data_IF_850776006703
#
_entry.id   IF_850776006703
#
_cell.length_a   1.000
_cell.length_b   1.000
_cell.length_c   1.000
_cell.angle_alpha   90.00
_cell.angle_beta   90.00
_cell.angle_gamma   90.00
#
_symmetry.space_group_name_H-M   'P 1'
#
loop_
_entity.id
_entity.type
_entity.pdbx_description
1 polymer ?
#
# COMPACT_ATOMS: atom_id res chain seq x y z
N UNK A 1 -13.57 -36.36 46.18
CA UNK A 1 -12.65 -35.64 45.64
C UNK A 1 -10.96 -36.30 45.10
N UNK A 2 -11.25 -36.28 43.91
CA UNK A 2 -9.97 -37.64 43.60
C UNK A 2 -8.94 -35.83 42.76
N UNK A 3 -7.70 -36.13 43.48
CA UNK A 3 -6.27 -34.86 43.56
C UNK A 3 -6.22 -35.46 42.03
N UNK A 4 -6.23 -34.25 40.97
CA UNK A 4 -5.58 -34.63 39.77
C UNK A 4 -4.54 -35.40 39.68
N UNK A 5 -3.68 -36.61 38.90
CA UNK A 5 -2.72 -37.29 39.37
C UNK A 5 -1.22 -35.98 38.66
N UNK A 6 -0.18 -35.79 39.34
CA UNK A 6 0.76 -34.68 38.75
C UNK A 6 1.31 -34.63 37.39
N UNK A 7 1.34 -35.64 36.80
CA UNK A 7 1.63 -36.00 35.50
C UNK A 7 0.59 -35.70 34.22
N UNK A 8 -0.14 -34.99 34.59
CA UNK A 8 -1.32 -34.31 33.33
C UNK A 8 -0.98 -32.85 33.04
N UNK A 9 -0.54 -32.05 34.40
CA UNK A 9 -0.73 -31.12 34.54
C UNK A 9 0.63 -30.53 33.83
N UNK A 10 1.90 -30.67 34.21
CA UNK A 10 2.98 -30.42 33.02
C UNK A 10 2.93 -30.71 31.95
N UNK A 11 2.23 -31.62 31.37
CA UNK A 11 2.25 -32.07 29.76
C UNK A 11 1.11 -30.85 29.49
N UNK A 12 0.39 -30.28 30.10
CA UNK A 12 -0.75 -29.14 30.06
C UNK A 12 0.01 -28.26 29.53
N UNK A 13 0.39 -27.77 30.64
CA UNK A 13 1.61 -26.74 30.37
C UNK A 13 2.56 -26.47 29.91
N UNK A 14 3.21 -27.91 29.32
CA UNK A 14 4.17 -27.32 27.94
C UNK A 14 3.32 -27.68 26.45
N UNK A 15 1.81 -27.79 26.55
CA UNK A 15 1.44 -27.31 25.31
C UNK A 15 0.96 -26.02 24.97
N UNK A 16 0.59 -25.52 26.51
CA UNK A 16 0.08 -24.17 26.42
C UNK A 16 1.36 -23.22 26.24
N UNK A 17 2.32 -23.48 27.01
CA UNK A 17 3.81 -22.89 26.34
C UNK A 17 3.98 -23.02 25.23
N UNK A 18 4.06 -24.24 24.37
CA UNK A 18 4.42 -24.76 22.80
C UNK A 18 3.80 -23.60 22.00
N UNK A 19 2.48 -23.19 22.43
CA UNK A 19 1.36 -22.80 21.55
C UNK A 19 1.50 -21.46 22.05
N UNK A 20 1.27 -20.61 22.90
CA UNK A 20 1.93 -18.97 23.05
C UNK A 20 3.38 -18.92 23.05
N UNK A 21 4.22 -19.39 22.36
CA UNK A 21 5.32 -19.16 21.94
C UNK A 21 5.30 -19.07 20.28
N UNK A 22 4.11 -20.14 19.85
CA UNK A 22 3.74 -20.21 18.58
C UNK A 22 3.45 -18.75 17.97
N UNK A 23 2.13 -18.72 18.89
CA UNK A 23 1.47 -17.61 18.61
C UNK A 23 2.24 -16.28 18.61
N UNK A 24 3.05 -16.01 20.01
CA UNK A 24 4.49 -14.87 19.74
C UNK A 24 5.06 -14.77 18.47
N UNK A 25 5.69 -15.91 18.21
CA UNK A 25 6.19 -16.12 16.55
C UNK A 25 5.72 -15.47 15.46
N UNK A 26 4.18 -15.76 15.67
CA UNK A 26 3.66 -15.52 14.24
C UNK A 26 3.16 -13.70 14.93
N UNK A 27 2.74 -13.12 15.86
CA UNK A 27 2.41 -11.80 16.08
C UNK A 27 3.87 -10.87 15.97
N UNK A 28 4.87 -11.33 15.95
CA UNK A 28 6.57 -10.90 15.34
C UNK A 28 6.41 -10.79 13.89
N UNK A 29 6.20 -12.35 13.06
CA UNK A 29 6.38 -12.09 11.71
C UNK A 29 5.33 -11.29 11.12
N UNK A 30 4.05 -10.56 12.00
CA UNK A 30 2.94 -9.90 11.33
C UNK A 30 3.61 -8.44 11.84
N UNK A 31 4.70 -8.08 12.47
CA UNK A 31 4.72 -6.63 12.70
C UNK A 31 4.18 -6.42 14.09
N UNK A 32 3.48 -7.51 14.91
CA UNK A 32 2.54 -6.38 15.86
C UNK A 32 3.38 -6.44 17.56
N UNK A 33 4.46 -7.38 17.58
CA UNK A 33 5.42 -8.02 18.66
C UNK A 33 6.75 -7.30 18.07
N UNK A 34 7.52 -6.73 18.69
CA UNK A 34 8.87 -5.95 18.35
C UNK A 34 9.74 -7.87 18.85
N UNK A 35 10.99 -7.57 17.97
CA UNK A 35 11.54 -8.87 17.72
C UNK A 35 12.19 -9.43 18.89
N UNK A 36 12.69 -8.31 19.87
CA UNK A 36 13.23 -8.51 21.16
C UNK A 36 12.39 -9.36 22.04
N UNK A 37 11.15 -9.61 21.85
CA UNK A 37 9.97 -10.41 22.64
C UNK A 37 10.65 -12.07 22.52
N UNK A 38 10.79 -11.99 20.94
CA UNK A 38 10.71 -13.64 20.80
C UNK A 38 12.55 -13.88 20.90
N UNK A 39 13.20 -13.04 20.99
CA UNK A 39 14.69 -13.07 21.56
C UNK A 39 15.01 -13.53 22.88
N UNK A 40 14.17 -12.63 23.56
CA UNK A 40 13.73 -13.02 25.38
C UNK A 40 13.64 -13.95 25.88
N UNK A 41 12.52 -14.39 25.11
CA UNK A 41 11.53 -15.60 24.72
C UNK A 41 12.56 -16.99 24.82
N UNK A 42 13.26 -16.65 22.97
CA UNK A 42 14.67 -17.72 23.20
C UNK A 42 15.49 -18.17 24.17
N UNK A 43 15.49 -16.82 24.61
CA UNK A 43 16.90 -16.96 25.69
C UNK A 43 16.94 -17.34 26.62
N UNK A 44 15.31 -17.02 27.70
CA UNK A 44 15.01 -17.77 28.34
C UNK A 44 14.88 -19.36 28.26
N UNK A 45 14.14 -20.03 27.62
CA UNK A 45 13.98 -21.10 27.47
C UNK A 45 15.46 -21.85 27.21
N UNK A 46 16.75 -21.26 26.56
CA UNK A 46 17.80 -22.13 26.56
C UNK A 46 19.03 -21.63 27.48
N UNK A 47 18.83 -20.46 28.43
CA UNK A 47 20.11 -20.09 28.96
C UNK A 47 19.99 -20.49 30.73
N UNK A 48 18.69 -21.03 31.47
CA UNK A 48 18.24 -21.05 32.71
C UNK A 48 18.28 -22.49 33.26
N UNK A 49 18.93 -23.69 32.34
CA UNK A 49 18.84 -24.73 32.57
C UNK A 49 17.80 -25.89 31.12
N UNK A 50 18.27 -25.94 30.22
CA UNK A 50 17.98 -26.66 28.85
C UNK A 50 17.39 -28.09 29.25
N UNK A 51 15.86 -28.00 29.13
CA UNK A 51 15.45 -28.97 29.75
C UNK A 51 14.80 -29.47 27.69
N UNK A 52 14.34 -30.82 27.92
CA UNK A 52 14.40 -31.06 26.39
C UNK A 52 13.02 -31.04 26.03
N UNK A 53 12.16 -30.64 27.12
CA UNK A 53 10.72 -29.92 26.54
C UNK A 53 10.60 -28.40 26.29
N UNK A 54 12.07 -27.65 26.97
CA UNK A 54 11.83 -25.93 26.59
C UNK A 54 13.01 -26.01 25.49
N UNK A 55 13.90 -26.93 25.19
CA UNK A 55 14.63 -26.98 23.77
C UNK A 55 13.56 -27.59 22.82
N UNK A 56 12.86 -28.47 22.95
CA UNK A 56 11.52 -28.68 21.74
C UNK A 56 10.71 -27.26 21.84
N UNK A 57 10.12 -26.41 22.45
CA UNK A 57 9.35 -25.54 22.45
C UNK A 57 10.68 -24.15 21.91
N UNK A 58 11.53 -24.09 22.04
CA UNK A 58 12.59 -23.04 21.71
C UNK A 58 12.87 -23.25 20.18
N UNK A 59 13.33 -24.73 19.84
CA UNK A 59 13.16 -25.24 18.43
C UNK A 59 12.24 -25.05 17.58
N UNK A 60 10.89 -25.23 17.74
CA UNK A 60 9.39 -24.79 17.17
C UNK A 60 9.51 -23.31 16.98
N UNK A 61 10.01 -22.24 18.26
CA UNK A 61 9.75 -20.99 17.84
C UNK A 61 10.87 -20.68 17.00
N UNK A 62 12.08 -21.42 17.10
CA UNK A 62 12.85 -20.54 16.23
C UNK A 62 12.64 -20.89 14.71
N UNK A 63 12.13 -21.99 14.13
CA UNK A 63 11.72 -22.57 13.65
C UNK A 63 10.41 -21.68 12.82
N UNK A 64 9.52 -21.03 12.93
CA UNK A 64 8.30 -20.46 12.91
C UNK A 64 9.23 -18.49 12.64
N UNK A 65 9.68 -18.59 13.42
CA UNK A 65 10.03 -16.60 13.53
C UNK A 65 11.40 -16.48 13.11
N UNK A 66 12.06 -17.42 12.56
CA UNK A 66 13.63 -17.74 12.15
C UNK A 66 13.64 -16.96 10.96
N UNK A 67 13.16 -16.93 10.23
CA UNK A 67 12.93 -16.37 8.70
C UNK A 67 13.09 -14.62 9.02
N UNK A 68 11.92 -14.23 9.46
CA UNK A 68 11.86 -12.43 10.03
C UNK A 68 13.03 -12.61 11.25
N UNK A 69 13.56 -13.06 12.01
CA UNK A 69 14.72 -12.73 13.13
C UNK A 69 16.00 -12.62 11.97
N UNK A 70 16.08 -13.31 11.27
CA UNK A 70 17.13 -13.59 10.11
C UNK A 70 17.39 -11.90 9.14
N UNK A 71 16.04 -11.15 9.19
CA UNK A 71 16.00 -9.78 8.46
C UNK A 71 16.24 -9.39 8.96
N UNK A 72 15.48 -9.03 10.29
CA UNK A 72 16.05 -7.92 11.39
C UNK A 72 16.84 -8.02 12.42
N UNK A 73 17.23 -9.24 12.81
CA UNK A 73 17.54 -8.95 13.93
C UNK A 73 19.05 -10.60 13.71
N UNK A 74 19.82 -10.54 12.35
CA UNK A 74 20.70 -11.66 12.45
C UNK A 74 21.51 -11.88 13.33
N UNK A 75 21.86 -10.94 14.24
CA UNK A 75 23.11 -11.30 15.10
C UNK A 75 22.30 -11.96 16.57
N UNK A 76 21.33 -11.88 16.92
CA UNK A 76 20.39 -12.37 17.68
C UNK A 76 20.05 -13.82 17.00
N UNK A 77 19.69 -14.17 16.07
CA UNK A 77 19.37 -15.55 15.26
C UNK A 77 21.22 -16.32 15.83
N UNK A 78 21.74 -15.49 15.06
CA UNK A 78 23.17 -16.25 15.36
C UNK A 78 22.98 -16.65 16.77
N UNK A 79 23.33 -15.99 18.06
CA UNK A 79 23.02 -16.03 19.21
C UNK A 79 22.53 -17.35 19.89
N UNK A 80 21.25 -17.25 18.99
CA UNK A 80 20.50 -18.93 19.21
C UNK A 80 21.12 -20.11 18.86
N UNK A 81 21.42 -19.76 17.62
CA UNK A 81 21.85 -20.96 16.96
C UNK A 81 23.28 -21.71 17.58
N UNK A 82 23.85 -20.82 18.45
CA UNK A 82 25.38 -20.86 18.78
C UNK A 82 24.85 -21.18 20.18
N UNK A 83 24.01 -20.98 21.16
CA UNK A 83 23.74 -21.97 21.99
C UNK A 83 22.96 -23.20 22.05
N UNK A 84 21.92 -23.36 20.77
CA UNK A 84 22.10 -24.67 20.36
C UNK A 84 22.77 -25.51 20.35
N UNK A 85 23.90 -24.90 19.23
CA UNK A 85 25.11 -25.73 18.99
C UNK A 85 26.03 -26.07 20.38
N UNK A 86 26.00 -25.29 21.61
CA UNK A 86 26.61 -25.74 22.58
C UNK A 86 25.35 -26.87 23.41
N UNK A 87 24.72 -26.94 23.50
CA UNK A 87 23.60 -27.54 23.62
C UNK A 87 23.57 -29.10 23.40
N UNK A 88 23.80 -29.29 22.00
CA UNK A 88 24.30 -30.30 20.98
C UNK A 88 25.42 -30.96 21.48
N UNK A 89 26.72 -30.13 22.10
CA UNK A 89 28.28 -30.43 21.97
C UNK A 89 28.34 -31.08 23.37
N UNK A 90 27.66 -30.08 24.55
CA UNK A 90 27.44 -30.29 26.24
C UNK A 90 26.63 -30.58 26.39
N UNK A 91 25.55 -31.14 26.04
CA UNK A 91 24.01 -31.31 26.97
C UNK A 91 23.79 -32.60 26.60
N UNK A 92 23.15 -33.72 27.69
CA UNK A 92 23.01 -35.11 28.10
C UNK A 92 21.72 -34.75 27.12
N UNK A 93 21.01 -34.89 25.99
CA UNK A 93 19.85 -34.46 25.49
C UNK A 93 19.30 -35.86 24.47
N UNK A 94 17.84 -35.55 25.04
CA UNK A 94 16.98 -36.98 24.59
C UNK A 94 17.40 -36.88 22.51
N UNK A 95 17.89 -38.24 21.59
CA UNK A 95 18.00 -38.29 20.35
C UNK A 95 17.05 -37.55 20.14
N UNK A 96 15.67 -37.41 20.18
CA UNK A 96 14.41 -36.84 19.87
C UNK A 96 14.87 -34.96 19.12
N UNK A 97 15.19 -34.72 20.45
CA UNK A 97 15.90 -33.19 20.50
C UNK A 97 16.86 -32.64 19.78
N UNK A 98 17.89 -33.96 19.83
CA UNK A 98 19.10 -33.79 18.93
C UNK A 98 18.34 -33.70 17.35
N UNK A 99 17.64 -34.84 16.96
CA UNK A 99 17.41 -34.41 15.78
C UNK A 99 16.65 -33.71 15.28
N UNK A 100 15.77 -32.92 16.11
CA UNK A 100 15.01 -31.82 15.45
C UNK A 100 16.25 -30.32 15.89
N UNK A 101 17.31 -30.35 16.72
CA UNK A 101 17.79 -29.08 16.26
C UNK A 101 18.52 -29.58 15.05
N UNK A 102 19.29 -30.84 14.68
CA UNK A 102 20.06 -30.87 13.22
C UNK A 102 18.80 -30.48 12.11
N UNK A 103 17.48 -30.50 12.07
CA UNK A 103 16.81 -30.32 11.48
C UNK A 103 16.46 -28.74 11.45
N UNK A 104 16.62 -28.02 12.45
CA UNK A 104 16.86 -26.53 12.20
C UNK A 104 17.98 -25.92 12.21
N UNK A 105 19.05 -26.91 12.25
CA UNK A 105 20.18 -26.22 11.12
C UNK A 105 19.74 -26.29 10.05
N UNK A 106 19.30 -27.83 9.35
CA UNK A 106 19.37 -27.78 7.93
C UNK A 106 18.14 -26.72 7.27
N UNK A 107 17.07 -26.25 8.15
CA UNK A 107 16.18 -25.53 7.53
C UNK A 107 17.03 -23.71 7.56
N UNK A 108 17.63 -23.61 9.13
CA UNK A 108 18.40 -22.08 8.28
C UNK A 108 19.70 -22.61 6.97
N UNK A 109 20.58 -23.70 6.98
CA UNK A 109 21.10 -24.38 5.34
C UNK A 109 20.44 -23.50 4.59
N UNK A 110 18.89 -24.02 4.35
CA UNK A 110 18.22 -23.81 3.14
C UNK A 110 17.99 -22.04 3.42
N UNK A 111 18.01 -21.04 4.10
CA UNK A 111 17.05 -20.20 4.41
C UNK A 111 16.38 -19.74 4.57
N UNK A 112 14.95 -20.76 5.45
CA UNK A 112 13.83 -21.08 5.43
C UNK A 112 12.78 -21.01 4.30
N UNK A 113 13.28 -21.05 3.24
CA UNK A 113 12.89 -21.12 2.41
C UNK A 113 11.10 -21.73 2.61
N UNK A 114 10.89 -23.11 3.08
CA UNK A 114 9.83 -23.27 3.05
C UNK A 114 8.97 -22.84 5.02
N UNK A 115 9.98 -21.83 4.99
CA UNK A 115 8.87 -21.31 6.32
C UNK A 115 8.91 -19.59 6.22
N UNK A 116 7.98 -19.22 5.49
CA UNK A 116 8.26 -17.83 4.79
C UNK A 116 7.38 -17.10 6.17
N UNK A 117 8.23 -15.68 6.56
CA UNK A 117 7.83 -15.03 7.80
C UNK A 117 6.24 -15.41 7.86
N UNK A 118 5.64 -14.52 6.89
CA UNK A 118 4.41 -14.49 6.53
C UNK A 118 3.42 -14.87 5.23
N UNK A 119 2.54 -15.76 5.71
CA UNK A 119 2.15 -16.33 4.22
C UNK A 119 1.25 -15.11 3.11
N UNK A 120 1.59 -15.20 2.00
CA UNK A 120 0.94 -14.39 0.82
C UNK A 120 -0.74 -13.87 1.18
N UNK A 121 -1.21 -14.88 1.42
CA UNK A 121 -3.08 -14.83 2.04
C UNK A 121 -3.23 -14.27 3.81
N UNK A 122 -2.47 -13.98 4.20
CA UNK A 122 -2.33 -13.44 5.35
C UNK A 122 -1.19 -11.97 5.54
N UNK A 123 -0.89 -11.65 4.84
CA UNK A 123 -0.18 -10.20 4.26
C UNK A 123 -1.05 -9.12 4.13
N UNK A 124 -2.19 -8.40 4.88
CA UNK A 124 -2.82 -8.28 5.14
C UNK A 124 -2.44 -6.36 5.20
N UNK A 125 -1.74 -6.14 5.84
CA UNK A 125 -1.42 -4.48 6.60
C UNK A 125 -0.38 -4.28 5.93
N UNK A 126 -0.30 -2.99 5.30
CA UNK A 126 0.74 -2.69 5.14
C UNK A 126 2.04 -2.03 6.34
N UNK A 127 3.06 -1.89 5.81
CA UNK A 127 4.29 -1.96 7.43
C UNK A 127 4.16 -0.42 7.41
N UNK A 128 4.25 0.41 7.09
CA UNK A 128 3.62 1.77 7.54
C UNK A 128 2.19 2.16 8.33
N UNK A 129 1.30 1.25 7.83
CA UNK A 129 0.03 1.37 9.50
C UNK A 129 0.09 0.13 10.04
N UNK A 130 1.64 -0.24 10.01
CA UNK A 130 1.37 -1.83 11.31
C UNK A 130 2.01 -0.72 12.59
N UNK A 131 1.22 -1.14 13.69
CA UNK A 131 2.17 -0.77 15.08
C UNK A 131 2.81 -1.80 15.83
N UNK A 132 3.58 -1.80 15.89
CA UNK A 132 4.63 -2.63 16.82
C UNK A 132 4.68 -2.36 18.44
N UNK A 133 4.63 -2.93 19.01
CA UNK A 133 4.07 -2.98 20.36
C UNK A 133 5.81 -3.83 20.85
N UNK A 134 6.53 -2.89 21.91
CA UNK A 134 7.69 -3.22 22.45
C UNK A 134 7.25 -4.27 23.74
N UNK A 135 7.19 -4.79 24.11
CA UNK A 135 7.01 -5.86 24.99
C UNK A 135 8.11 -6.17 25.55
N UNK A 136 8.19 -6.54 27.20
CA UNK A 136 9.60 -6.56 27.80
C UNK A 136 9.24 -7.89 28.32
N UNK A 137 9.73 -9.29 28.60
CA UNK A 137 9.47 -9.75 29.74
C UNK A 137 9.86 -9.44 30.76
N UNK A 138 11.42 -8.86 30.83
CA UNK A 138 11.76 -8.28 32.07
C UNK A 138 11.24 -7.54 32.64
N UNK A 139 10.53 -6.62 32.42
CA UNK A 139 9.88 -5.85 33.46
C UNK A 139 9.09 -6.46 34.32
N UNK A 140 8.18 -7.85 33.82
CA UNK A 140 7.68 -8.71 34.80
C UNK A 140 8.28 -9.08 35.72
N UNK A 141 9.45 -9.24 36.06
CA UNK A 141 10.15 -9.99 37.07
C UNK A 141 11.42 -9.53 37.82
N UNK A 142 10.87 -8.10 37.72
CA UNK A 142 11.64 -7.11 38.47
C UNK A 142 10.94 -6.19 39.59
N UNK A 143 10.90 -6.77 40.63
CA UNK A 143 9.52 -5.68 41.60
C UNK A 143 9.60 -4.55 42.01
N UNK A 144 9.80 -3.96 40.63
CA UNK A 144 9.41 -2.37 40.53
C UNK A 144 9.61 -2.33 38.85
N UNK A 145 8.86 -2.64 37.99
CA UNK A 145 8.62 -2.32 36.62
C UNK A 145 6.90 -2.45 37.02
N UNK A 146 6.59 -2.11 35.69
CA UNK A 146 4.58 -1.66 35.57
C UNK A 146 4.30 -3.01 34.97
N UNK A 147 3.71 -3.89 36.23
CA UNK A 147 3.42 -5.45 36.04
C UNK A 147 2.48 -5.37 34.33
N UNK A 148 2.83 -6.14 33.96
CA UNK A 148 1.98 -6.28 33.11
C UNK A 148 0.24 -6.81 33.25
N UNK A 149 -0.75 -5.79 33.28
CA UNK A 149 -2.28 -5.67 33.96
C UNK A 149 -2.82 -6.48 32.57
N UNK A 150 -3.53 -7.85 32.72
CA UNK A 150 -4.06 -8.51 31.73
C UNK A 150 -5.41 -7.56 31.71
N UNK A 151 -6.26 -6.98 32.53
CA UNK A 151 -7.13 -6.22 32.24
C UNK A 151 -8.36 -7.29 32.53
N UNK A 152 -8.02 -8.40 33.24
CA UNK A 152 -9.72 -9.54 33.41
C UNK A 152 -10.78 -8.88 33.70
N UNK A 153 -10.87 -7.68 34.16
CA UNK A 153 -11.91 -6.83 34.40
C UNK A 153 -12.92 -6.32 32.86
N UNK A 154 -12.26 -6.40 32.27
CA UNK A 154 -12.57 -6.32 30.53
C UNK A 154 -13.56 -7.19 30.17
N UNK A 155 -12.94 -8.26 30.81
CA UNK A 155 -13.91 -9.61 29.72
C UNK A 155 -15.69 -9.69 30.49
N UNK A 156 -15.91 -8.90 31.62
CA UNK A 156 -16.64 -8.95 32.54
C UNK A 156 -17.69 -8.20 32.24
N UNK A 157 -18.78 -8.27 31.69
CA UNK A 157 -20.12 -7.50 31.53
C UNK A 157 -20.01 -6.36 32.79
N UNK A 158 -20.00 -5.17 32.61
CA UNK A 158 -20.10 -4.02 33.87
C UNK A 158 -20.95 -2.66 32.97
N UNK A 159 -22.32 -2.42 33.72
CA UNK A 159 -23.20 -1.42 32.91
C UNK A 159 -22.50 -0.34 32.94
N UNK A 160 -21.68 0.47 31.96
CA UNK A 160 -21.25 1.76 31.78
C UNK A 160 -22.46 3.41 32.05
N UNK A 161 -21.79 4.20 32.57
CA UNK A 161 -22.62 5.29 32.75
C UNK A 161 -22.60 6.28 31.24
N UNK A 162 -21.17 6.23 31.02
CA UNK A 162 -20.74 6.66 29.40
C UNK A 162 -21.30 6.07 28.48
N UNK A 163 -22.29 4.67 28.37
CA UNK A 163 -22.55 3.88 27.53
C UNK A 163 -22.95 4.97 26.00
N UNK A 164 -23.55 5.34 25.71
CA UNK A 164 -24.62 6.00 24.90
C UNK A 164 -23.15 7.07 23.84
N UNK A 165 -22.31 8.01 24.56
CA UNK A 165 -21.08 8.57 24.13
C UNK A 165 -20.01 7.12 23.38
N UNK A 166 -19.33 6.23 24.46
CA UNK A 166 -18.66 5.39 23.89
C UNK A 166 -19.02 4.91 22.57
N UNK A 167 -20.60 4.34 22.54
CA UNK A 167 -21.08 4.11 21.53
C UNK A 167 -21.08 5.04 20.08
N UNK A 168 -21.55 5.96 20.51
CA UNK A 168 -21.26 7.52 19.75
C UNK A 168 -19.93 7.52 18.93
N UNK A 169 -18.93 7.30 20.26
CA UNK A 169 -17.46 7.21 19.98
C UNK A 169 -16.58 6.16 18.93
N UNK A 170 -17.56 4.95 19.14
CA UNK A 170 -17.02 4.12 18.42
C UNK A 170 -17.95 3.75 16.97
N UNK A 171 -18.90 3.98 16.91
CA UNK A 171 -19.46 4.41 15.52
C UNK A 171 -19.01 5.53 14.64
N UNK A 172 -18.44 5.90 15.14
CA UNK A 172 -17.38 7.44 14.34
C UNK A 172 -16.22 7.42 13.99
N UNK A 173 -15.34 5.95 14.95
CA UNK A 173 -14.08 5.71 14.67
C UNK A 173 -14.26 4.35 13.46
N UNK A 174 -15.60 3.20 13.60
CA UNK A 174 -16.13 2.67 12.57
C UNK A 174 -15.92 2.68 11.42
N UNK A 175 -16.54 4.20 11.28
CA UNK A 175 -16.92 5.20 10.08
C UNK A 175 -15.70 5.40 9.55
N UNK A 176 -14.77 6.19 10.12
CA UNK A 176 -13.49 6.38 9.71
C UNK A 176 -12.81 5.08 9.53
N UNK A 177 -12.27 3.98 10.10
CA UNK A 177 -11.45 2.47 9.50
C UNK A 177 -12.01 2.18 8.21
N UNK A 178 -13.62 1.86 8.12
CA UNK A 178 -14.26 1.49 7.01
C UNK A 178 -14.41 2.36 5.69
N UNK A 179 -14.57 3.59 6.05
CA UNK A 179 -15.52 4.13 5.31
C UNK A 179 -16.02 4.85 5.06
N UNK A 180 -17.08 5.87 4.78
CA UNK A 180 -18.46 5.92 5.10
C UNK A 180 -19.53 5.32 3.66
N UNK A 181 -19.02 4.32 2.79
CA UNK A 181 -19.67 3.67 1.83
C UNK A 181 -20.48 2.48 1.98
N UNK A 182 -20.08 2.22 3.46
CA UNK A 182 -20.52 0.97 3.74
C UNK A 182 -22.03 0.86 4.72
N UNK A 183 -22.42 1.92 4.72
CA UNK A 183 -24.06 2.28 5.41
C UNK A 183 -24.88 1.44 5.09
N UNK A 184 -25.11 0.63 4.19
CA UNK A 184 -25.72 -0.60 3.62
C UNK A 184 -26.04 -1.87 3.86
N UNK A 185 -24.96 -2.04 5.18
CA UNK A 185 -24.83 -3.60 5.35
C UNK A 185 -25.69 -4.02 7.06
N UNK A 186 -25.91 -2.86 7.35
CA UNK A 186 -26.74 -3.12 8.74
C UNK A 186 -28.57 -3.02 8.77
N UNK A 187 -28.81 -3.00 7.78
CA UNK A 187 -30.43 -3.12 8.21
C UNK A 187 -31.36 -3.79 7.77
N UNK A 188 -31.17 -5.24 7.81
CA UNK A 188 -31.51 -6.48 7.51
C UNK A 188 -31.18 -7.77 8.86
N UNK A 189 -31.17 -7.40 10.04
CA UNK A 189 -31.26 -8.53 10.89
C UNK A 189 -32.45 -7.90 12.04
N UNK A 190 -33.54 -8.09 12.19
CA UNK A 190 -34.58 -8.47 12.79
C UNK A 190 -35.73 -8.36 12.51
N UNK A 191 -36.55 -10.14 12.02
CA UNK A 191 -37.50 -11.13 11.98
C UNK A 191 -36.96 -12.09 12.30
N UNK A 192 -36.83 -12.24 13.40
CA UNK A 192 -37.28 -13.64 14.20
C UNK A 192 -39.01 -14.10 13.49
N UNK A 193 -38.59 -14.83 12.71
CA UNK A 193 -39.74 -16.18 13.02
C UNK A 193 -39.16 -17.79 13.29
N UNK A 194 -39.44 -18.13 14.05
CA UNK A 194 -39.65 -19.50 14.65
C UNK A 194 -40.92 -20.16 13.63
N UNK A 195 -40.11 -21.00 12.91
CA UNK A 195 -41.09 -22.22 12.69
C UNK A 195 -40.43 -23.64 12.37
N UNK A 196 -40.19 -24.46 13.37
CA UNK A 196 -40.05 -25.97 13.27
C UNK A 196 -40.68 -26.46 11.93
N UNK A 197 -40.03 -26.88 10.55
CA UNK A 197 -40.27 -28.34 10.64
C UNK A 197 -38.98 -29.16 9.88
N UNK A 198 -39.17 -30.77 10.14
CA UNK A 198 -37.93 -31.33 9.71
C UNK A 198 -38.48 -32.50 8.10
N UNK A 199 -36.78 -32.70 7.83
CA UNK A 199 -37.05 -33.63 6.76
C UNK A 199 -36.64 -33.54 5.54
N UNK A 200 -35.56 -33.09 4.36
CA UNK A 200 -35.61 -34.41 3.67
C UNK A 200 -33.94 -34.50 2.82
N UNK A 201 -33.65 -35.12 2.46
CA UNK A 201 -32.38 -35.93 2.37
C UNK A 201 -32.12 -35.16 0.05
N UNK A 202 -30.87 -34.61 -0.34
CA UNK A 202 -30.83 -34.96 -1.47
C UNK A 202 -29.22 -34.08 -1.66
N UNK A 203 -28.05 -35.01 -2.23
CA UNK A 203 -27.28 -34.66 -3.04
C UNK A 203 -26.64 -33.61 -3.55
N UNK A 204 -25.15 -33.33 -3.76
CA UNK A 204 -24.35 -32.85 -3.97
C UNK A 204 -24.39 -31.97 -5.68
N UNK A 205 -24.64 -30.72 -5.48
CA UNK A 205 -24.25 -29.83 -6.43
C UNK A 205 -23.18 -28.96 -6.50
N UNK A 206 -22.12 -29.08 -7.27
CA UNK A 206 -20.93 -28.04 -7.53
C UNK A 206 -21.09 -27.28 -8.18
N UNK A 207 -21.69 -25.95 -7.73
CA UNK A 207 -21.48 -24.60 -7.94
C UNK A 207 -20.01 -23.91 -8.03
N UNK A 208 -19.68 -23.80 -9.13
CA UNK A 208 -18.43 -23.22 -9.50
C UNK A 208 -18.62 -21.50 -9.21
N UNK A 209 -18.66 -21.61 -7.58
CA UNK A 209 -18.45 -20.22 -7.32
C UNK A 209 -17.44 -19.03 -7.96
N UNK A 210 -18.01 -18.32 -9.04
CA UNK A 210 -17.70 -17.19 -9.25
C UNK A 210 -17.10 -16.43 -8.35
N UNK A 211 -16.31 -16.73 -8.05
CA UNK A 211 -15.36 -15.35 -6.71
C UNK A 211 -15.42 -14.07 -6.93
N UNK A 212 -16.28 -13.27 -7.03
CA UNK A 212 -15.88 -11.91 -7.44
C UNK A 212 -15.71 -11.09 -6.44
N UNK A 213 -14.22 -10.74 -6.75
CA UNK A 213 -13.08 -10.39 -5.73
C UNK A 213 -13.52 -8.76 -6.00
N UNK A 214 -14.33 -8.74 -4.59
CA UNK A 214 -14.90 -7.15 -4.14
C UNK A 214 -13.59 -6.00 -4.07
N UNK A 215 -12.59 -6.16 -3.64
CA UNK A 215 -11.57 -6.00 -2.99
C UNK A 215 -10.00 -5.51 -4.10
N UNK A 216 -10.41 -3.86 -4.34
CA UNK A 216 -8.88 -3.76 -5.38
C UNK A 216 -7.83 -3.93 -5.19
N UNK A 217 -7.14 -5.07 -3.70
CA UNK A 217 -5.89 -5.84 -3.40
C UNK A 217 -5.38 -5.84 -4.51
N UNK A 218 -5.09 -6.28 -5.60
CA UNK A 218 -4.57 -6.28 -6.76
C UNK A 218 -4.30 -5.06 -7.83
N UNK A 219 -5.14 -3.81 -7.58
CA UNK A 219 -4.70 -2.69 -8.25
C UNK A 219 -3.82 -2.24 -7.07
N UNK A 220 -4.09 -2.45 -6.09
CA UNK A 220 -3.19 -1.63 -4.42
C UNK A 220 -1.98 -1.87 -4.41
N UNK A 221 -1.57 -3.50 -4.61
CA UNK A 221 -0.19 -4.36 -4.73
C UNK A 221 0.36 -3.23 -6.44
N UNK A 222 -0.90 -3.50 -7.41
CA UNK A 222 -0.26 -2.87 -8.67
C UNK A 222 0.48 -1.45 -8.47
N UNK A 223 -0.57 -0.52 -7.86
CA UNK A 223 0.00 0.38 -7.58
C UNK A 223 1.45 0.87 -6.69
N UNK A 224 1.28 0.27 -5.46
CA UNK A 224 2.64 0.04 -4.96
C UNK A 224 4.31 -0.06 -5.52
N UNK A 225 3.93 -1.52 -6.37
CA UNK A 225 5.17 -2.13 -7.45
C UNK A 225 5.46 -0.81 -8.39
N UNK A 226 4.55 0.18 -8.77
CA UNK A 226 4.54 1.26 -10.05
C UNK A 226 5.51 2.47 -9.02
N UNK A 227 4.67 2.49 -8.03
CA UNK A 227 5.73 3.66 -7.26
C UNK A 227 6.95 3.44 -6.86
N UNK A 228 7.23 2.10 -5.84
CA UNK A 228 8.68 1.78 -5.72
C UNK A 228 9.48 1.53 -6.61
N UNK A 229 8.99 1.60 -8.09
CA UNK A 229 9.87 1.13 -9.29
C UNK A 229 10.16 2.35 -9.90
N UNK A 230 9.06 3.82 -9.49
CA UNK A 230 9.51 4.75 -9.85
C UNK A 230 10.55 5.58 -9.25
N UNK A 231 10.50 5.35 -7.74
CA UNK A 231 11.32 6.15 -6.72
C UNK A 231 12.56 5.28 -6.52
N UNK A 232 12.92 4.10 -7.07
CA UNK A 232 14.08 3.24 -7.08
C UNK A 232 14.63 3.72 -8.43
N UNK A 233 14.04 4.39 -9.20
CA UNK A 233 14.94 3.98 -10.43
C UNK A 233 15.53 5.32 -11.14
N UNK A 234 16.96 6.03 -10.91
CA UNK A 234 17.62 7.00 -11.34
C UNK A 234 17.30 7.65 -12.73
N UNK A 235 16.88 6.84 -13.75
CA UNK A 235 16.71 7.03 -15.08
C UNK A 235 15.49 6.38 -15.86
N UNK A 236 14.74 7.85 -16.73
CA UNK A 236 13.45 7.14 -17.20
C UNK A 236 13.48 6.23 -18.00
N UNK A 237 14.67 5.77 -18.78
CA UNK A 237 14.95 4.86 -19.37
C UNK A 237 14.71 2.77 -18.77
N UNK A 238 15.09 3.08 -17.57
CA UNK A 238 15.27 1.72 -16.76
C UNK A 238 13.94 1.73 -16.27
N UNK A 239 13.72 2.83 -15.83
CA UNK A 239 11.64 2.94 -15.11
C UNK A 239 10.84 2.63 -15.96
N UNK A 240 11.24 2.94 -17.46
CA UNK A 240 10.27 2.78 -18.32
C UNK A 240 10.16 0.96 -18.78
N UNK A 241 11.49 0.38 -18.85
CA UNK A 241 11.42 -1.44 -19.02
C UNK A 241 11.07 -2.21 -18.08
N UNK A 242 11.05 -1.59 -16.69
CA UNK A 242 10.64 -2.86 -15.56
C UNK A 242 9.10 -2.22 -15.46
N UNK A 243 8.71 -0.70 -15.68
CA UNK A 243 6.87 -0.78 -15.65
C UNK A 243 6.72 -1.79 -16.64
N UNK A 244 6.98 -1.54 -17.88
CA UNK A 244 6.20 -2.20 -19.09
C UNK A 244 6.47 -3.92 -18.74
N UNK A 245 7.15 -4.17 -18.34
CA UNK A 245 7.37 -5.76 -17.27
C UNK A 245 6.41 -6.00 -16.31
N UNK A 246 6.04 -5.04 -15.57
CA UNK A 246 5.07 -5.02 -14.90
C UNK A 246 3.49 -5.12 -14.76
N UNK A 247 3.32 -4.20 -15.88
CA UNK A 247 1.86 -3.80 -16.15
C UNK A 247 1.21 -4.68 -16.81
N UNK A 248 0.02 -5.63 -17.19
CA UNK A 248 -0.65 -6.16 -17.86
C UNK A 248 -1.19 -5.35 -18.37
N UNK A 249 -1.86 -5.87 -20.07
CA UNK A 249 -2.75 -5.12 -20.72
C UNK A 249 -4.12 -5.18 -20.16
N UNK A 250 -4.23 -3.90 -20.67
CA UNK A 250 -5.33 -3.30 -19.73
C UNK A 250 -5.75 -2.57 -18.03
N UNK A 251 -4.11 -2.67 -17.58
CA UNK A 251 -3.77 -1.73 -16.75
C UNK A 251 -3.13 -0.68 -16.78
N UNK A 252 -3.00 -0.33 -18.05
CA UNK A 252 -2.40 0.92 -18.42
C UNK A 252 -2.76 2.39 -18.23
N UNK A 253 -4.18 2.52 -17.58
CA UNK A 253 -4.37 3.57 -17.25
C UNK A 253 -4.05 3.54 -15.56
N UNK A 254 -3.73 2.74 -14.62
CA UNK A 254 -3.30 2.71 -13.26
C UNK A 254 -2.13 3.19 -13.71
N UNK A 255 -1.62 2.50 -14.54
CA UNK A 255 0.61 3.22 -14.34
C UNK A 255 -0.06 5.09 -14.83
N UNK A 256 -0.80 5.58 -15.68
CA UNK A 256 -0.74 6.86 -16.58
C UNK A 256 -1.36 7.34 -14.72
N UNK A 257 -2.01 7.22 -14.24
CA UNK A 257 -3.04 7.31 -12.77
C UNK A 257 -1.78 7.72 -11.84
N UNK A 258 -0.75 6.76 -11.13
CA UNK A 258 -0.19 6.98 -10.42
C UNK A 258 1.32 7.01 -10.86
N UNK A 259 1.29 7.35 -12.15
CA UNK A 259 2.76 8.90 -12.71
C UNK A 259 2.59 9.77 -12.15
N UNK A 260 1.17 10.05 -12.96
CA UNK A 260 0.76 11.94 -12.57
C UNK A 260 0.33 12.04 -10.67
N UNK A 261 0.44 11.24 -10.19
CA UNK A 261 -0.06 11.02 -9.16
C UNK A 261 1.41 11.56 -8.15
N UNK A 262 2.44 10.62 -8.48
CA UNK A 262 3.94 10.42 -8.26
C UNK A 262 4.50 12.33 -8.46
N UNK A 263 4.08 12.45 -9.60
CA UNK A 263 4.07 14.14 -10.01
C UNK A 263 3.86 14.82 -9.26
N UNK A 264 2.58 14.92 -8.78
CA UNK A 264 1.65 16.16 -7.99
C UNK A 264 2.59 16.43 -6.59
N UNK A 265 2.62 15.03 -6.06
CA UNK A 265 3.10 15.27 -4.77
C UNK A 265 4.96 15.12 -4.56
N UNK A 266 5.51 15.04 -5.89
CA UNK A 266 6.88 15.88 -5.63
C UNK A 266 6.90 17.65 -4.88
N UNK A 267 7.72 17.69 -4.63
CA UNK A 267 8.15 19.05 -4.34
C UNK A 267 8.66 20.07 -5.31
N UNK A 268 9.49 19.34 -6.33
CA UNK A 268 9.92 19.96 -7.47
C UNK A 268 9.61 19.01 -8.66
N UNK A 269 9.17 20.06 -9.84
CA UNK A 269 8.90 18.64 -10.96
C UNK A 269 10.76 18.57 -11.53
N UNK A 270 10.59 17.02 -11.73
CA UNK A 270 11.91 16.64 -12.63
C UNK A 270 11.40 15.89 -14.26
N UNK A 271 12.52 16.45 -14.60
CA UNK A 271 12.16 15.81 -15.85
C UNK A 271 12.15 14.38 -16.06
N UNK A 272 12.73 13.81 -15.52
CA UNK A 272 12.53 12.65 -15.68
C UNK A 272 11.06 11.92 -15.76
N UNK A 273 9.98 12.53 -14.90
CA UNK A 273 8.53 12.37 -15.37
C UNK A 273 8.25 11.95 -16.78
N UNK A 274 8.34 13.83 -17.49
CA UNK A 274 7.75 13.93 -19.03
C UNK A 274 8.51 12.68 -19.80
N UNK A 275 10.15 11.92 -19.65
CA UNK A 275 10.36 11.49 -19.90
C UNK A 275 10.34 10.21 -20.28
N UNK A 276 10.20 9.49 -18.92
CA UNK A 276 8.65 8.53 -18.83
C UNK A 276 7.74 8.08 -19.40
N UNK A 277 6.77 9.31 -19.61
CA UNK A 277 5.31 9.68 -19.75
C UNK A 277 5.92 9.58 -21.41
N UNK A 278 6.25 9.78 -21.60
CA UNK A 278 6.88 10.22 -23.40
C UNK A 278 6.90 8.48 -24.02
N UNK A 279 7.74 8.07 -23.21
CA UNK A 279 7.97 6.34 -23.86
C UNK A 279 6.86 5.63 -23.94
N UNK A 280 6.27 5.57 -22.44
CA UNK A 280 4.93 4.70 -22.65
C UNK A 280 3.83 5.74 -23.35
N UNK A 281 3.64 6.63 -23.92
CA UNK A 281 2.95 6.86 -25.30
C UNK A 281 3.66 6.35 -26.68
N UNK A 282 4.82 6.21 -26.85
CA UNK A 282 5.84 5.90 -27.76
C UNK A 282 4.99 4.40 -27.88
N UNK A 283 5.18 3.59 -26.56
CA UNK A 283 4.76 2.06 -26.49
C UNK A 283 3.21 1.83 -27.49
N UNK A 284 2.05 2.64 -26.91
CA UNK A 284 1.23 1.89 -27.30
C UNK A 284 -0.20 3.37 -27.01
N UNK A 285 -1.12 3.13 -27.97
CA UNK A 285 -2.27 4.26 -27.96
C UNK A 285 -2.94 4.34 -26.72
N UNK A 286 -2.94 2.72 -25.80
CA UNK A 286 -3.52 2.53 -24.52
C UNK A 286 -3.04 3.88 -23.72
N UNK A 287 -1.89 4.09 -23.67
CA UNK A 287 -0.96 5.16 -22.67
C UNK A 287 -1.41 7.00 -23.16
N UNK A 288 -1.17 6.85 -24.10
CA UNK A 288 -1.70 8.23 -24.85
C UNK A 288 -3.95 8.49 -23.87
N UNK A 289 -4.05 7.46 -24.16
CA UNK A 289 -5.59 7.23 -24.07
C UNK A 289 -5.61 7.61 -22.48
N UNK A 290 -4.96 7.00 -21.61
CA UNK A 290 -4.49 7.15 -20.10
C UNK A 290 -4.33 8.59 -20.00
N UNK A 291 -3.46 9.34 -20.35
CA UNK A 291 -3.00 10.45 -20.00
C UNK A 291 -3.96 11.59 -20.45
N UNK A 292 -4.95 11.54 -22.29
CA UNK A 292 -6.06 12.03 -22.69
C UNK A 292 -7.21 12.25 -21.16
N UNK A 293 -7.33 10.86 -20.88
CA UNK A 293 -8.25 11.15 -19.72
C UNK A 293 -8.18 11.38 -18.16
N UNK A 294 -6.91 11.48 -17.80
CA UNK A 294 -6.14 12.05 -16.65
C UNK A 294 -6.21 14.04 -16.85
N UNK A 295 -5.74 13.81 -17.76
CA UNK A 295 -5.57 15.68 -18.56
C UNK A 295 -6.78 15.93 -18.21
N UNK A 296 -8.13 15.38 -18.75
CA UNK A 296 -9.71 16.03 -18.53
C UNK A 296 -10.03 15.86 -17.26
N UNK A 297 -9.87 14.54 -16.38
CA UNK A 297 -10.30 14.84 -15.08
C UNK A 297 -9.50 16.09 -14.08
N UNK A 298 -8.26 15.77 -14.06
CA UNK A 298 -7.42 16.74 -13.71
C UNK A 298 -7.97 18.33 -13.81
N UNK A 299 -7.92 18.65 -15.04
CA UNK A 299 -8.75 20.12 -15.48
C UNK A 299 -10.06 20.29 -14.75
N UNK A 300 -10.55 19.47 -14.88
CA UNK A 300 -12.19 19.74 -14.12
C UNK A 300 -12.29 19.90 -12.37
N UNK A 301 -10.75 19.35 -12.23
CA UNK A 301 -10.95 19.58 -10.56
C UNK A 301 -9.33 20.62 -10.12
N UNK A 302 -9.32 21.13 -11.27
CA UNK A 302 -7.95 22.29 -11.40
C UNK A 302 -8.15 23.33 -10.03
N UNK A 303 -9.73 23.70 -9.69
CA UNK A 303 -10.24 24.55 -8.31
C UNK A 303 -10.05 23.94 -7.03
N UNK A 304 -9.79 23.08 -7.02
CA UNK A 304 -9.29 21.97 -5.58
C UNK A 304 -8.32 21.58 -5.68
N UNK A 305 -7.36 21.95 -6.43
CA UNK A 305 -5.84 21.42 -6.64
C UNK A 305 -4.78 22.89 -5.93
N UNK A 306 -4.19 22.30 -5.37
CA UNK A 306 -2.78 23.49 -4.56
C UNK A 306 -2.09 23.79 -5.89
N UNK A 307 -1.50 24.85 -6.40
CA UNK A 307 -1.27 25.84 -7.06
C UNK A 307 0.04 24.89 -7.33
N UNK A 308 0.52 24.17 -6.30
CA UNK A 308 2.10 23.51 -6.36
C UNK A 308 1.86 22.33 -7.42
N UNK A 309 0.94 21.59 -7.11
CA UNK A 309 0.40 20.32 -7.76
C UNK A 309 -0.02 20.87 -9.41
N UNK A 310 -0.97 21.96 -9.11
CA UNK A 310 -1.10 22.30 -10.66
C UNK A 310 0.13 22.44 -11.36
N UNK A 311 1.19 23.07 -10.78
CA UNK A 311 2.53 23.55 -12.23
C UNK A 311 2.93 22.13 -11.91
N UNK A 312 3.22 21.55 -11.20
CA UNK A 312 3.58 19.69 -11.65
C UNK A 312 3.17 19.60 -12.77
N UNK A 313 1.55 19.72 -12.46
CA UNK A 313 0.88 18.70 -13.53
C UNK A 313 1.22 19.46 -15.05
N UNK A 314 1.04 20.67 -15.33
CA UNK A 314 1.21 21.78 -16.30
C UNK A 314 2.45 21.18 -16.92
N UNK A 315 3.87 21.60 -15.98
CA UNK A 315 4.82 21.03 -16.63
C UNK A 315 5.38 19.60 -17.15
N UNK A 316 4.30 18.85 -16.66
CA UNK A 316 4.25 17.43 -17.37
C UNK A 316 3.71 17.18 -18.68
N UNK A 317 2.40 17.61 -18.55
CA UNK A 317 1.82 17.90 -19.95
C UNK A 317 2.11 18.75 -21.11
N UNK A 318 3.38 20.24 -20.74
CA UNK A 318 3.62 20.93 -21.87
C UNK A 318 5.00 19.79 -21.89
N UNK A 319 5.63 19.10 -21.48
CA UNK A 319 6.67 18.19 -21.85
C UNK A 319 5.85 17.17 -23.25
N UNK A 320 4.92 16.29 -22.78
CA UNK A 320 4.20 15.78 -23.70
C UNK A 320 3.69 16.41 -25.18
N UNK A 321 3.22 17.53 -24.83
CA UNK A 321 2.16 18.06 -25.80
C UNK A 321 3.79 18.81 -26.89
N UNK A 322 5.07 19.30 -26.88
CA UNK A 322 6.35 19.41 -26.49
C UNK A 322 6.74 18.77 -27.47
N UNK A 323 7.10 17.19 -27.01
CA UNK A 323 7.83 15.82 -27.38
C UNK A 323 6.59 15.37 -28.96
N UNK A 324 5.34 15.89 -29.24
CA UNK A 324 4.31 15.23 -29.89
C UNK A 324 3.79 14.14 -29.36
N UNK A 325 4.00 13.64 -28.34
CA UNK A 325 3.79 12.67 -27.49
C UNK A 325 2.11 12.29 -27.29
N UNK A 326 1.08 13.35 -27.43
CA UNK A 326 0.39 13.55 -26.88
C UNK A 326 -0.41 14.51 -28.24
N UNK A 327 -1.69 13.94 -28.89
CA UNK A 327 -2.36 14.37 -29.49
C UNK A 327 -3.12 15.81 -29.34
N UNK A 328 -2.40 17.24 -29.75
CA UNK A 328 -2.94 18.62 -28.83
C UNK A 328 -4.46 19.15 -29.14
N UNK A 329 -5.00 18.02 -30.00
CA UNK A 329 -6.54 18.21 -30.18
C UNK A 329 -6.91 17.65 -29.08
N UNK A 330 -6.82 16.83 -28.08
CA UNK A 330 -7.22 15.75 -27.94
C UNK A 330 -7.36 16.22 -26.28
N UNK A 331 -6.04 16.69 -25.53
CA UNK A 331 -5.85 17.66 -24.82
C UNK A 331 -6.23 19.06 -24.83
N UNK A 332 -6.16 19.78 -25.68
CA UNK A 332 -6.50 21.62 -25.79
C UNK A 332 -7.99 21.03 -26.05
N UNK A 333 -8.62 20.52 -27.27
CA UNK A 333 -9.52 20.37 -27.82
C UNK A 333 -10.91 20.79 -26.91
N UNK A 334 -10.95 20.50 -25.35
CA UNK A 334 -11.57 20.73 -24.77
C UNK A 334 -11.33 22.03 -23.41
N UNK A 335 -10.17 22.56 -23.88
CA UNK A 335 -9.48 23.15 -22.28
C UNK A 335 -10.60 24.55 -22.81
N UNK A 336 -10.91 25.37 -21.77
CA UNK A 336 -11.42 27.01 -21.71
C UNK A 336 -10.44 27.49 -21.22
N UNK A 337 -9.73 28.62 -21.69
CA UNK A 337 -8.56 29.38 -20.90
C UNK A 337 -9.62 30.01 -19.90
N UNK A 338 -8.91 29.96 -18.56
CA UNK A 338 -9.10 30.27 -17.53
C UNK A 338 -8.00 31.33 -16.67
N UNK A 339 -8.26 31.85 -15.76
CA UNK A 339 -6.96 32.54 -14.70
C UNK A 339 -5.77 32.29 -14.45
N UNK A 340 -6.46 31.26 -14.69
CA UNK A 340 -4.98 30.04 -13.37
C UNK A 340 -4.20 28.92 -14.28
N UNK A 341 -4.23 28.97 -16.04
CA UNK A 341 -3.55 27.94 -17.13
C UNK A 341 -2.46 28.59 -17.38
N UNK A 342 -1.59 27.53 -15.88
CA UNK A 342 0.48 27.77 -15.97
C UNK A 342 0.58 27.12 -17.48
N UNK A 343 -0.01 25.74 -17.55
CA UNK A 343 0.60 24.97 -19.28
C UNK A 343 1.11 25.53 -20.25
N UNK A 344 0.86 27.13 -20.80
CA UNK A 344 0.95 27.69 -21.54
C UNK A 344 2.53 28.20 -21.77
N UNK A 345 2.50 28.55 -20.40
CA UNK A 345 4.14 29.63 -20.30
C UNK A 345 4.78 28.81 -20.17
N UNK A 346 5.19 27.30 -19.55
CA UNK A 346 5.78 25.89 -19.86
C UNK A 346 6.07 25.57 -21.11
N UNK A 347 4.88 25.75 -21.56
CA UNK A 347 5.15 25.03 -23.51
C UNK A 347 6.04 25.95 -24.28
N UNK A 348 5.66 27.30 -23.58
CA UNK A 348 6.50 28.42 -24.56
C UNK A 348 8.12 28.68 -24.51
N UNK A 349 8.20 28.17 -22.93
CA UNK A 349 9.59 27.73 -22.61
C UNK A 349 10.23 26.94 -23.33
N UNK A 350 9.44 25.47 -23.51
CA UNK A 350 10.08 24.24 -24.11
C UNK A 350 10.10 24.71 -25.95
N UNK A 351 9.06 24.73 -26.32
CA UNK A 351 8.81 24.98 -27.80
C UNK A 351 9.63 26.40 -28.76
N UNK A 352 9.16 27.63 -27.75
CA UNK A 352 9.71 28.80 -28.09
C UNK A 352 7.97 29.49 -28.93
N UNK A 353 7.84 31.03 -29.04
CA UNK A 353 6.14 31.32 -29.28
C UNK A 353 6.27 31.18 -30.76
N UNK A 354 6.99 31.44 -31.66
CA UNK A 354 6.80 31.13 -32.82
C UNK A 354 5.96 29.80 -33.08
N UNK A 355 6.83 28.60 -32.79
CA UNK A 355 6.39 27.57 -32.96
C UNK A 355 4.86 26.67 -31.87
N UNK A 356 5.34 27.80 -30.98
CA UNK A 356 4.03 27.34 -30.36
C UNK A 356 2.31 28.09 -31.13
N UNK A 357 2.89 29.16 -31.23
CA UNK A 357 1.61 30.22 -32.81
C UNK A 357 0.99 29.28 -33.85
N UNK A 358 2.48 28.46 -34.16
CA UNK A 358 1.81 27.56 -35.32
C UNK A 358 0.91 26.59 -35.18
N UNK A 359 1.83 25.77 -34.30
CA UNK A 359 0.61 24.61 -33.51
C UNK A 359 -0.75 24.95 -32.57
N UNK A 360 -1.17 25.95 -32.62
CA UNK A 360 -2.31 26.55 -32.41
C UNK A 360 -3.26 26.93 -33.00
N UNK A 361 -2.74 28.02 -33.98
CA UNK A 361 -3.33 28.25 -34.78
C UNK A 361 -3.59 27.91 -36.43
N UNK A 362 -2.12 27.87 -36.99
CA UNK A 362 -2.69 26.70 -38.34
C UNK A 362 -2.31 25.30 -38.11
N UNK A 363 -2.20 24.82 -37.27
CA UNK A 363 -2.42 23.05 -37.31
C UNK A 363 -3.51 22.37 -37.06
N UNK A 364 -4.27 22.78 -36.11
CA UNK A 364 -5.25 22.56 -35.96
C UNK A 364 -6.64 23.30 -35.49
N UNK A 365 -7.61 23.43 -36.44
CA UNK A 365 -8.41 24.54 -36.42
C UNK A 365 -9.29 24.04 -34.71
N UNK A 366 -10.36 22.64 -34.23
CA UNK A 366 -10.39 22.66 -33.12
C UNK A 366 -9.94 22.87 -31.92
N UNK A 367 -8.60 23.07 -31.88
CA UNK A 367 -7.70 23.29 -30.66
C UNK A 367 -7.96 24.96 -30.93
N UNK A 368 -7.15 26.09 -31.93
CA UNK A 368 -7.72 27.61 -31.91
C UNK A 368 -9.29 27.57 -31.61
N UNK A 369 -10.30 27.23 -32.29
CA UNK A 369 -11.57 27.25 -31.79
C UNK A 369 -11.94 27.26 -30.14
N UNK A 370 -11.27 26.16 -29.60
CA UNK A 370 -10.98 25.73 -28.23
C UNK A 370 -10.24 27.08 -27.37
N UNK A 371 -9.58 27.46 -27.72
CA UNK A 371 -8.60 28.77 -27.12
C UNK A 371 -8.58 29.73 -27.26
N UNK A 372 -9.60 30.20 -28.57
CA UNK A 372 -9.81 31.43 -29.32
C UNK A 372 -11.48 31.81 -29.52
N UNK A 373 -12.29 31.10 -28.98
CA UNK A 373 -13.49 31.32 -29.27
C UNK A 373 -14.03 32.30 -30.16
N UNK A 374 -14.64 31.85 -30.96
CA UNK A 374 -15.13 32.77 -31.81
C UNK A 374 -16.90 32.89 -32.08
N UNK A 375 -17.67 32.26 -30.76
CA UNK A 375 -18.78 32.45 -30.20
C UNK A 375 -19.42 33.96 -29.51
N UNK A 376 -18.34 34.39 -28.90
CA UNK A 376 -18.86 35.47 -28.45
C UNK A 376 -17.81 36.32 -28.29
N UNK A 377 -17.46 37.58 -28.75
CA UNK A 377 -16.54 38.99 -28.91
C UNK A 377 -15.89 39.24 -27.03
N UNK A 378 -16.76 38.79 -25.88
CA UNK A 378 -16.46 38.91 -25.15
C UNK A 378 -15.25 37.84 -24.70
N UNK A 379 -15.56 36.30 -25.02
CA UNK A 379 -14.91 35.39 -25.04
C UNK A 379 -13.56 35.68 -25.26
N UNK A 380 -13.28 36.20 -26.49
CA UNK A 380 -12.44 36.14 -27.90
C UNK A 380 -11.54 37.33 -27.35
N UNK A 381 -12.04 38.34 -26.78
CA UNK A 381 -11.13 39.18 -26.01
C UNK A 381 -10.42 38.99 -24.75
N UNK A 382 -10.92 38.26 -24.00
CA UNK A 382 -10.67 37.35 -22.87
C UNK A 382 -9.77 36.60 -23.09
N UNK A 383 -9.83 36.19 -23.97
CA UNK A 383 -8.54 34.54 -24.30
C UNK A 383 -7.44 35.52 -24.96
N UNK A 384 -7.24 36.48 -25.50
CA UNK A 384 -6.04 37.51 -26.14
C UNK A 384 -5.57 38.40 -24.71
N UNK A 385 -6.75 38.99 -23.51
CA UNK A 385 -6.35 39.71 -22.56
C UNK A 385 -5.42 38.32 -21.92
N UNK A 386 -6.07 37.24 -21.58
CA UNK A 386 -5.27 36.11 -20.80
C UNK A 386 -4.05 35.96 -21.37
N UNK A 387 -3.48 35.88 -22.70
CA UNK A 387 -2.71 35.05 -23.36
C UNK A 387 -1.50 36.51 -23.46
N UNK A 388 -1.86 37.69 -23.18
CA UNK A 388 -0.70 38.67 -23.25
C UNK A 388 -0.59 38.89 -21.45
N UNK A 389 -1.30 38.09 -20.92
CA UNK A 389 -1.06 38.68 -19.27
C UNK A 389 -0.02 38.05 -18.86
N UNK A 390 0.09 36.83 -19.55
CA UNK A 390 0.94 35.82 -19.27
C UNK A 390 2.06 35.51 -20.26
N UNK A 391 2.36 36.97 -21.17
CA UNK A 391 3.52 37.55 -21.75
C UNK A 391 3.79 36.56 -23.09
N UNK A 392 2.53 36.10 -23.37
CA UNK A 392 2.45 35.25 -24.89
C UNK A 392 1.69 36.17 -25.57
N UNK A 393 1.76 37.17 -26.20
CA UNK A 393 0.84 37.96 -26.80
C UNK A 393 1.06 37.80 -28.12
N UNK A 394 1.98 36.81 -28.55
CA UNK A 394 2.77 36.60 -30.25
C UNK A 394 1.73 35.71 -30.48
N UNK A 395 0.87 34.60 -29.79
CA UNK A 395 -0.06 33.67 -30.08
C UNK A 395 -1.33 34.24 -30.49
N UNK A 396 -1.51 35.53 -29.92
CA UNK A 396 -2.96 35.84 -30.44
C UNK A 396 -2.79 37.01 -31.82
N UNK A 397 -2.17 36.71 -32.28
CA UNK A 397 -2.03 38.09 -33.48
C UNK A 397 -3.49 37.77 -34.33
N UNK A 398 -3.74 36.62 -34.74
CA UNK A 398 -4.35 35.68 -35.74
C UNK A 398 -5.95 35.83 -35.16
N UNK A 399 -6.00 35.72 -33.81
CA UNK A 399 -7.30 35.86 -32.81
C UNK A 399 -7.74 37.93 -33.00
N UNK A 400 -7.02 38.86 -32.88
CA UNK A 400 -6.87 39.72 -32.66
C UNK A 400 -7.23 40.82 -34.21
N UNK A 401 -7.26 40.21 -35.42
CA UNK A 401 -7.57 40.14 -36.45
C UNK A 401 -9.09 40.02 -36.77
N UNK A 402 -9.96 39.26 -35.83
CA UNK A 402 -10.76 39.11 -35.93
C UNK A 402 -11.89 39.53 -35.11
N UNK A 403 -11.38 40.51 -34.07
CA UNK A 403 -11.98 41.72 -33.43
C UNK A 403 -11.87 42.90 -34.19
N UNK A 404 -10.75 43.66 -34.85
CA UNK A 404 -10.49 45.00 -35.53
C UNK A 404 -11.54 44.33 -36.98
#
# INVERSE_FOLDING_TARGET
GRAPLPGNSRHQHHQQLAAAAKFVAHLMNQGVAHDLLALELLALLLLDRPTDGTVEVAVGLARECGAALGESCPRGLDAVFDNLRGILHDGDIDKRIQFMIEDLFAIRKARFKGHPPVRPELDLIEADDQVTHQVELSSSLDHGGDELDPEVHLDVFEPSSSFAQDEAAYEDLKRTILGAGDESLDQDQDQCSDDDDESSAGESETTELTIRDGTDTDLINLRRTIYLTLMSSVASEEAGHKLLSVVRPGQELELCTMLLKCCKKEKAYTSNYGGLAQRLCATGRAYQAGFEARFAGHYSAAHRTATDELRATARLFAHLLAADALPWRAILGRVRVTEHDMLFQDLAEQLGIRVLSNKINDEDTAVRDALFPRDCAKNTRFAINFFTAIGLGGVTESARKLIV
#
